data_IF_333925207539
#
_entry.id   IF_333925207539
#
_cell.length_a   1.000
_cell.length_b   1.000
_cell.length_c   1.000
_cell.angle_alpha   90.00
_cell.angle_beta   90.00
_cell.angle_gamma   90.00
#
_symmetry.space_group_name_H-M   'P 1'
#
loop_
_entity.id
_entity.type
_entity.pdbx_description
1 polymer ?
#
# COMPACT_ATOMS: atom_id res chain seq x y z
N UNK A 1 -6.08 -24.96 7.34
CA UNK A 1 -6.42 -23.95 8.13
C UNK A 1 -7.64 -23.20 6.85
N UNK A 2 -8.69 -22.65 7.45
CA UNK A 2 -9.28 -21.90 6.70
C UNK A 2 -8.52 -20.67 5.70
N UNK A 3 -8.49 -21.07 4.07
CA UNK A 3 -7.60 -19.56 3.67
C UNK A 3 -7.95 -18.04 3.92
N UNK A 4 -9.46 -17.97 4.03
CA UNK A 4 -10.54 -16.85 4.59
C UNK A 4 -9.73 -16.44 5.92
N UNK A 5 -9.82 -17.24 7.14
CA UNK A 5 -9.01 -16.83 8.16
C UNK A 5 -7.66 -16.34 8.07
N UNK A 6 -6.44 -17.14 7.52
CA UNK A 6 -5.89 -17.24 7.04
C UNK A 6 -5.24 -15.19 6.74
N UNK A 7 -5.97 -15.29 5.56
CA UNK A 7 -5.56 -13.61 4.92
C UNK A 7 -6.08 -12.51 5.86
N UNK A 8 -7.26 -12.94 6.74
CA UNK A 8 -8.06 -11.82 7.36
C UNK A 8 -6.86 -11.66 8.32
N UNK A 9 -6.31 -12.55 9.23
CA UNK A 9 -5.24 -12.36 10.04
C UNK A 9 -4.08 -11.20 9.57
N UNK A 10 -3.42 -11.59 8.31
CA UNK A 10 -2.38 -11.17 7.69
C UNK A 10 -2.72 -10.08 7.38
N UNK A 11 -3.61 -9.25 6.84
CA UNK A 11 -4.11 -8.21 6.40
C UNK A 11 -4.40 -7.14 7.76
N UNK A 12 -4.99 -7.48 8.96
CA UNK A 12 -4.87 -7.28 10.42
C UNK A 12 -4.15 -6.75 10.63
N UNK A 13 -3.13 -8.02 10.65
CA UNK A 13 -1.39 -7.60 11.62
C UNK A 13 -0.94 -6.23 10.44
N UNK A 14 -0.77 -5.97 9.47
CA UNK A 14 -0.07 -5.45 8.53
C UNK A 14 -0.78 -4.37 8.65
N UNK A 15 -2.35 -3.99 8.79
CA UNK A 15 -3.03 -2.88 9.13
C UNK A 15 -2.57 -2.45 10.21
N UNK A 16 -2.33 -3.30 11.68
CA UNK A 16 -2.39 -2.69 12.90
C UNK A 16 -0.51 -2.38 12.89
N UNK A 17 0.40 -2.58 12.12
CA UNK A 17 1.77 -2.20 12.03
C UNK A 17 2.22 -1.02 11.38
N UNK A 18 1.38 -1.06 10.16
CA UNK A 18 1.09 0.56 9.57
C UNK A 18 0.82 1.71 9.96
N UNK A 19 -0.39 1.56 11.13
CA UNK A 19 -0.76 2.82 11.71
C UNK A 19 0.02 2.80 13.21
N UNK A 20 0.12 1.96 13.73
CA UNK A 20 1.01 1.95 15.53
C UNK A 20 1.59 2.69 15.51
N UNK A 21 2.58 2.93 14.61
CA UNK A 21 3.73 4.40 14.73
C UNK A 21 3.04 5.01 14.54
N UNK A 22 2.14 6.20 14.12
CA UNK A 22 1.62 7.08 13.94
C UNK A 22 0.57 7.33 14.94
N UNK A 23 -0.29 6.54 15.35
CA UNK A 23 -0.78 6.33 16.99
C UNK A 23 0.03 6.96 18.21
N UNK A 24 0.98 6.42 18.21
CA UNK A 24 2.15 6.22 19.00
C UNK A 24 2.52 7.84 18.99
N UNK A 25 2.64 7.99 18.13
CA UNK A 25 3.19 9.89 17.82
C UNK A 25 2.31 10.50 18.15
N UNK A 26 1.17 10.66 17.66
CA UNK A 26 -0.07 11.47 18.38
C UNK A 26 -0.33 10.83 19.78
N UNK A 27 -0.19 10.01 20.79
CA UNK A 27 -0.43 10.00 21.96
C UNK A 27 0.65 10.25 22.33
N UNK A 28 2.00 10.45 22.43
CA UNK A 28 3.35 10.92 22.88
C UNK A 28 3.16 12.79 22.51
N UNK A 29 2.64 13.30 21.72
CA UNK A 29 2.43 14.62 21.07
C UNK A 29 1.37 15.12 21.93
N UNK A 30 0.46 14.59 22.24
CA UNK A 30 -0.59 15.10 23.52
C UNK A 30 -0.06 15.16 25.05
N UNK A 31 0.81 13.42 25.19
CA UNK A 31 1.25 13.93 26.64
C UNK A 31 2.20 15.17 26.96
N UNK A 32 3.35 15.15 26.18
CA UNK A 32 4.45 16.48 25.93
C UNK A 32 3.27 18.10 25.87
N UNK A 33 2.18 18.17 24.94
CA UNK A 33 0.93 19.18 25.23
C UNK A 33 0.78 19.47 26.59
N UNK A 34 0.36 18.35 27.53
CA UNK A 34 -0.08 18.37 29.24
C UNK A 34 1.34 18.61 29.62
N UNK A 35 2.23 18.29 29.49
CA UNK A 35 3.69 18.45 30.31
C UNK A 35 4.91 19.92 29.57
N UNK A 36 4.42 19.88 28.92
CA UNK A 36 5.23 20.88 28.02
C UNK A 36 4.98 22.13 28.35
N UNK A 37 6.78 23.39 28.17
CA UNK A 37 6.72 24.51 28.15
C UNK A 37 5.98 24.85 26.81
N UNK A 38 5.78 26.58 26.57
CA UNK A 38 5.12 26.91 25.78
C UNK A 38 5.34 26.96 24.76
N UNK A 39 6.93 27.19 24.24
CA UNK A 39 8.38 27.11 23.49
C UNK A 39 8.04 25.59 22.50
N UNK A 40 7.54 24.46 22.93
CA UNK A 40 7.49 23.61 22.28
C UNK A 40 6.54 23.19 21.91
N UNK A 41 4.99 24.10 22.04
CA UNK A 41 3.54 24.22 21.64
C UNK A 41 3.36 24.00 19.82
N UNK A 42 4.48 24.79 19.31
CA UNK A 42 4.62 24.73 17.72
C UNK A 42 5.27 23.34 17.36
N UNK A 43 6.39 22.90 17.47
CA UNK A 43 6.81 21.31 17.13
C UNK A 43 5.85 20.31 17.31
N UNK A 44 5.42 20.07 18.59
CA UNK A 44 4.25 19.16 18.80
C UNK A 44 2.73 19.94 18.16
N UNK A 45 2.53 21.07 17.97
CA UNK A 45 1.69 20.61 16.82
C UNK A 45 1.51 20.33 15.55
N UNK A 46 2.90 20.49 15.20
CA UNK A 46 3.56 19.79 13.83
C UNK A 46 3.57 18.46 14.00
N UNK A 47 3.87 17.32 15.04
CA UNK A 47 4.21 16.33 14.77
C UNK A 47 2.21 16.02 14.79
N UNK A 48 1.65 16.64 15.87
CA UNK A 48 0.21 15.86 15.66
C UNK A 48 -0.51 16.14 14.67
N UNK A 49 -0.10 17.18 13.38
CA UNK A 49 -0.96 17.60 12.40
C UNK A 49 -0.39 16.38 11.12
N UNK A 50 0.76 16.05 11.31
CA UNK A 50 1.55 15.52 10.21
C UNK A 50 1.13 13.86 10.83
N UNK A 51 1.14 13.19 11.67
CA UNK A 51 0.49 12.00 11.77
C UNK A 51 -0.64 11.80 11.46
N UNK A 52 -1.47 12.94 12.13
CA UNK A 52 -2.79 13.02 12.07
C UNK A 52 -3.67 12.87 10.16
N UNK A 53 -2.81 13.48 9.70
CA UNK A 53 -2.63 13.24 8.49
C UNK A 53 -2.66 12.13 7.79
N UNK A 54 -1.15 11.65 7.85
CA UNK A 54 -1.11 10.50 7.34
C UNK A 54 -1.99 9.22 7.67
N UNK A 55 -2.13 8.77 9.35
CA UNK A 55 -3.40 8.27 9.52
C UNK A 55 -4.24 8.33 8.80
N UNK A 56 -4.98 9.20 8.31
CA UNK A 56 -6.45 9.72 7.96
C UNK A 56 -5.77 8.85 6.18
N UNK A 57 -4.85 9.49 5.73
CA UNK A 57 -4.82 9.02 4.39
C UNK A 57 -4.49 7.41 3.83
N UNK A 58 -3.72 6.84 5.07
CA UNK A 58 -3.52 5.10 5.15
C UNK A 58 -4.72 4.78 5.58
N UNK A 59 -5.75 5.24 6.51
CA UNK A 59 -7.30 4.76 6.95
C UNK A 59 -7.96 4.60 5.56
N UNK A 60 -8.02 6.00 4.98
CA UNK A 60 -9.17 5.65 3.64
C UNK A 60 -8.22 4.76 2.78
N UNK A 61 -7.31 4.72 2.73
CA UNK A 61 -6.92 3.76 1.47
C UNK A 61 -6.85 2.60 1.86
N UNK A 62 -6.74 1.91 3.05
CA UNK A 62 -7.22 0.68 3.90
C UNK A 62 -8.77 0.32 3.53
N UNK A 63 -9.61 1.56 3.75
CA UNK A 63 -10.88 1.22 3.36
C UNK A 63 -11.21 0.76 2.32
N UNK A 64 -10.79 1.46 0.72
CA UNK A 64 -11.14 1.27 -0.14
C UNK A 64 -10.33 -0.18 -0.38
N UNK A 65 -9.15 -0.30 -0.37
CA UNK A 65 -8.15 -1.83 -0.60
C UNK A 65 -8.54 -2.95 -0.28
N UNK A 66 -9.10 -3.29 1.27
CA UNK A 66 -9.23 -4.29 2.08
C UNK A 66 -10.64 -4.30 2.26
N UNK A 67 -11.33 -3.39 2.81
CA UNK A 67 -12.90 -3.30 2.86
C UNK A 67 -13.67 -4.01 2.45
N UNK A 68 -15.04 -4.12 2.22
CA UNK A 68 -16.07 -4.41 1.88
C UNK A 68 -17.35 -3.61 1.47
N UNK A 69 -16.57 -2.25 1.45
CA UNK A 69 -16.88 -0.87 0.83
C UNK A 69 -18.14 -0.89 -0.27
N UNK A 70 -19.04 -0.87 -0.71
CA UNK A 70 -19.60 -0.72 -2.04
C UNK A 70 -19.95 0.70 -2.14
N UNK A 71 -19.11 1.65 -1.16
CA UNK A 71 -18.79 3.21 -1.64
C UNK A 71 -17.35 3.32 -2.91
N UNK A 72 -18.15 2.98 -3.92
CA UNK A 72 -17.29 2.73 -5.02
C UNK A 72 -16.16 4.03 -4.83
N UNK A 73 -15.17 3.81 -5.36
CA UNK A 73 -14.51 4.90 -5.90
C UNK A 73 -15.41 5.26 -7.74
N UNK A 74 -16.01 6.52 -7.56
CA UNK A 74 -16.65 6.64 -8.94
C UNK A 74 -15.87 7.27 -9.85
N UNK A 75 -15.01 7.54 -9.90
CA UNK A 75 -13.92 8.03 -11.25
C UNK A 75 -12.41 7.31 -11.06
N UNK A 76 -11.80 7.60 -12.22
CA UNK A 76 -10.29 7.26 -12.12
C UNK A 76 -9.49 8.50 -11.41
N UNK A 77 -9.97 9.60 -10.82
CA UNK A 77 -8.99 10.75 -10.59
C UNK A 77 -9.37 10.48 -9.09
N UNK A 78 -10.07 10.07 -8.45
CA UNK A 78 -10.55 10.02 -7.20
C UNK A 78 -9.89 8.73 -6.61
N UNK A 79 -9.45 7.31 -7.68
CA UNK A 79 -8.34 6.47 -7.58
C UNK A 79 -7.12 6.79 -7.98
N UNK A 80 -6.96 7.67 -8.38
CA UNK A 80 -5.18 8.11 -8.39
C UNK A 80 -5.29 9.26 -7.55
N UNK A 81 -6.39 9.92 -6.80
CA UNK A 81 -6.16 10.88 -5.72
C UNK A 81 -5.71 10.01 -4.35
N UNK A 82 -6.90 8.78 -4.29
CA UNK A 82 -7.00 8.06 -3.22
C UNK A 82 -4.87 7.43 -2.72
N UNK A 83 -4.79 6.74 -4.23
CA UNK A 83 -3.58 5.96 -4.27
C UNK A 83 -1.98 7.10 -3.95
N UNK A 84 -2.12 8.23 -4.58
CA UNK A 84 -1.13 8.96 -4.42
C UNK A 84 -0.92 9.28 -3.06
N UNK A 85 -1.48 9.98 -2.22
CA UNK A 85 -2.07 10.38 -0.71
C UNK A 85 -1.43 9.28 0.12
N UNK A 86 -2.04 7.72 -0.49
CA UNK A 86 -1.35 6.69 0.17
C UNK A 86 0.22 6.48 0.13
N UNK A 87 0.81 6.71 -1.23
CA UNK A 87 1.98 6.86 -0.99
C UNK A 87 3.32 7.96 -0.62
N UNK A 88 2.54 9.05 -0.54
CA UNK A 88 3.10 10.46 -0.02
C UNK A 88 3.25 10.05 1.66
N UNK A 89 2.46 8.82 1.91
CA UNK A 89 2.79 8.73 3.41
C UNK A 89 3.82 7.28 3.73
N UNK A 90 4.67 6.77 2.44
CA UNK A 90 5.51 6.00 2.68
C UNK A 90 6.94 6.75 2.36
N UNK A 91 8.03 6.60 3.31
CA UNK A 91 9.15 6.68 2.98
C UNK A 91 9.59 8.31 3.56
N UNK A 92 10.76 8.72 3.00
CA UNK A 92 10.92 10.30 3.39
C UNK A 92 9.89 10.76 2.54
N UNK A 93 9.67 11.87 3.40
CA UNK A 93 9.03 13.24 2.38
C UNK A 93 9.63 14.08 1.33
N UNK A 94 10.90 14.18 1.45
CA UNK A 94 12.03 14.65 0.52
C UNK A 94 12.14 13.69 -0.92
N UNK A 95 11.74 12.27 -0.39
CA UNK A 95 11.69 11.50 -1.63
C UNK A 95 10.98 10.80 -2.04
N UNK A 96 9.72 11.50 -2.12
CA UNK A 96 8.45 11.03 -2.33
C UNK A 96 8.04 9.74 -3.64
N UNK A 97 7.49 9.11 -3.38
CA UNK A 97 6.87 7.65 -4.22
C UNK A 97 5.97 8.20 -4.90
N UNK A 98 6.07 8.63 -6.29
CA UNK A 98 4.54 9.40 -7.00
C UNK A 98 3.78 8.07 -7.96
N UNK A 99 2.75 8.19 -8.47
CA UNK A 99 1.92 7.76 -9.09
C UNK A 99 1.46 8.31 -10.53
N UNK A 100 1.96 7.62 -11.77
CA UNK A 100 1.13 7.28 -12.74
C UNK A 100 0.14 6.24 -13.48
N UNK A 101 -0.93 6.72 -13.50
CA UNK A 101 -2.40 6.21 -13.56
C UNK A 101 -2.91 6.27 -15.10
N UNK A 102 -2.96 5.07 -16.06
CA UNK A 102 -3.47 4.93 -16.88
C UNK A 102 -4.37 3.91 -17.14
N UNK A 103 -5.41 3.52 -16.65
CA UNK A 103 -6.68 3.06 -16.71
C UNK A 103 -8.12 3.48 -17.08
N UNK A 104 -8.64 2.64 -17.76
CA UNK A 104 -10.03 2.89 -18.18
C UNK A 104 -11.09 2.84 -17.78
N UNK A 105 -10.75 2.36 -15.99
CA UNK A 105 -12.24 2.52 -15.75
C UNK A 105 -11.79 2.33 -14.13
N UNK A 106 -12.45 2.71 -12.86
CA UNK A 106 -11.77 2.99 -11.52
C UNK A 106 -12.67 1.48 -11.15
N UNK A 107 -13.27 0.70 -11.48
CA UNK A 107 -13.96 0.01 -11.28
C UNK A 107 -13.06 -1.62 -11.05
N UNK A 108 -12.02 -1.21 -11.78
CA UNK A 108 -10.46 -2.97 -11.46
C UNK A 108 -9.63 -2.31 -9.75
N UNK A 109 -10.51 -0.57 -8.90
CA UNK A 109 -9.76 -0.53 -8.05
C UNK A 109 -8.84 -1.76 -7.04
N UNK A 110 -10.17 -2.92 -6.91
CA UNK A 110 -9.61 -4.06 -5.74
C UNK A 110 -8.39 -4.77 -6.41
N UNK A 111 -8.21 -4.81 -7.68
CA UNK A 111 -6.76 -5.07 -8.45
C UNK A 111 -5.51 -4.34 -8.33
N UNK A 112 -5.97 -2.89 -8.77
CA UNK A 112 -5.29 -2.25 -9.00
C UNK A 112 -4.36 -1.66 -7.03
N UNK A 113 -5.34 -1.39 -6.22
CA UNK A 113 -4.54 -0.57 -5.06
C UNK A 113 -3.95 -1.82 -3.86
N UNK A 114 -4.28 -3.09 -4.25
CA UNK A 114 -3.16 -4.07 -3.44
C UNK A 114 -1.96 -4.30 -4.24
N UNK A 115 -1.86 -4.18 -5.75
CA UNK A 115 -0.55 -3.90 -6.39
C UNK A 115 0.27 -3.07 -6.34
N UNK A 116 -0.24 -1.51 -5.81
CA UNK A 116 0.18 -0.67 -6.24
C UNK A 116 0.80 -0.61 -4.67
N UNK A 117 0.09 -0.88 -3.72
CA UNK A 117 0.71 -1.32 -2.23
C UNK A 117 2.02 -1.92 -2.16
N UNK A 118 1.28 -3.00 -3.03
CA UNK A 118 2.89 -4.25 -2.76
C UNK A 118 4.10 -3.82 -3.70
N UNK A 119 3.95 -3.08 -5.12
CA UNK A 119 5.12 -2.58 -5.40
C UNK A 119 5.70 -1.52 -4.79
N UNK A 120 4.60 -0.66 -4.57
CA UNK A 120 5.63 0.29 -3.21
C UNK A 120 6.38 0.46 -2.19
N UNK A 121 6.12 -0.92 -1.86
CA UNK A 121 7.09 -1.65 -0.55
C UNK A 121 8.57 -1.84 -1.18
N UNK A 122 8.89 -2.18 -2.31
CA UNK A 122 10.13 -2.80 -2.81
C UNK A 122 10.42 -1.42 -3.48
N UNK A 123 9.99 -0.27 -3.22
CA UNK A 123 10.99 1.16 -3.64
C UNK A 123 11.66 1.61 -1.95
N UNK A 124 12.80 1.48 -1.90
CA UNK A 124 13.69 2.07 -0.95
C UNK A 124 14.10 3.49 -0.87
N UNK A 125 14.04 4.45 -2.06
CA UNK A 125 14.39 5.54 -1.75
C UNK A 125 13.54 6.78 -3.02
N UNK A 126 12.34 6.86 -2.55
CA UNK A 126 11.85 7.66 -3.82
C UNK A 126 12.01 6.74 -4.91
N UNK A 127 10.56 7.42 -5.51
CA UNK A 127 10.19 6.82 -7.42
C UNK A 127 9.16 6.91 -7.47
N UNK A 128 8.78 6.33 -8.80
CA UNK A 128 7.07 6.21 -9.08
C UNK A 128 6.82 4.81 -9.27
N UNK A 129 5.41 4.70 -8.96
CA UNK A 129 4.08 3.14 -9.43
C UNK A 129 3.80 3.60 -10.74
N UNK A 130 4.14 2.60 -12.27
CA UNK A 130 3.44 3.18 -13.27
C UNK A 130 2.40 2.24 -13.10
N UNK A 131 1.22 2.80 -13.45
CA UNK A 131 0.16 1.62 -13.37
C UNK A 131 -0.63 1.63 -14.90
N UNK A 132 -0.44 0.91 -15.72
CA UNK A 132 -1.00 0.54 -17.11
C UNK A 132 -2.17 -0.40 -17.35
N UNK A 133 -3.09 -0.16 -17.63
CA UNK A 133 -4.39 -1.27 -18.28
C UNK A 133 -3.69 -0.98 -19.70
N UNK A 134 -3.91 -2.36 -20.17
CA UNK A 134 -3.76 -3.11 -21.75
C UNK A 134 -4.96 -3.37 -21.90
N UNK A 135 -5.32 -4.45 -23.08
CA UNK A 135 -6.69 -4.83 -23.20
C UNK A 135 -6.72 -6.63 -22.63
N UNK A 136 -5.19 -7.06 -22.34
CA UNK A 136 -5.02 -8.16 -21.59
C UNK A 136 -4.73 -7.86 -20.25
N UNK A 137 -4.20 -7.45 -19.80
CA UNK A 137 -3.23 -7.14 -18.86
C UNK A 137 -3.31 -5.74 -18.09
N UNK A 138 -3.41 -5.92 -16.66
CA UNK A 138 -3.06 -4.70 -15.75
C UNK A 138 -1.01 -4.66 -15.51
N UNK A 139 -0.32 -3.60 -15.86
CA UNK A 139 0.80 -3.40 -15.60
C UNK A 139 1.00 -2.80 -14.17
N UNK A 140 1.64 -3.00 -13.56
CA UNK A 140 2.21 -2.47 -12.45
C UNK A 140 3.84 -2.27 -11.62
N UNK A 141 4.07 -1.36 -12.54
CA UNK A 141 5.65 -1.01 -12.50
C UNK A 141 6.08 -0.37 -11.67
N UNK A 142 7.07 -0.35 -10.54
CA UNK A 142 7.97 -0.26 -9.98
C UNK A 142 9.32 0.80 -10.69
N UNK A 143 9.39 2.02 -10.46
CA UNK A 143 10.68 2.62 -11.08
C UNK A 143 11.56 3.75 -10.00
N UNK A 144 12.35 3.61 -10.01
CA UNK A 144 13.23 4.13 -8.95
C UNK A 144 14.54 4.58 -9.40
N UNK A 145 15.25 5.50 -9.58
CA UNK A 145 16.55 5.44 -9.72
C UNK A 145 17.54 4.88 -8.82
N UNK A 146 17.29 4.80 -7.66
CA UNK A 146 18.01 4.29 -6.10
C UNK A 146 17.85 2.20 -6.95
N UNK A 147 18.71 1.22 -6.62
CA UNK A 147 18.09 -0.31 -6.03
C UNK A 147 16.74 -0.26 -5.47
N UNK A 148 15.76 -1.08 -6.44
CA UNK A 148 14.74 -1.84 -6.06
C UNK A 148 15.08 -2.70 -4.74
N UNK A 149 14.28 -2.83 -3.49
CA UNK A 149 14.27 -4.17 -2.82
C UNK A 149 14.54 -5.46 -3.25
N UNK A 150 15.50 -6.25 -3.62
CA UNK A 150 15.92 -7.21 -4.47
C UNK A 150 15.08 -8.56 -3.20
N UNK A 151 15.15 -8.19 -2.38
CA UNK A 151 14.54 -9.55 -1.09
C UNK A 151 13.16 -9.57 -1.25
N UNK A 152 12.87 -8.36 -1.41
CA UNK A 152 11.30 -8.01 -1.55
C UNK A 152 10.31 -8.42 -3.08
N UNK A 153 11.13 -8.43 -3.77
CA UNK A 153 10.75 -8.87 -5.20
C UNK A 153 11.44 -10.44 -5.00
N UNK A 154 11.88 -10.86 -4.85
CA UNK A 154 11.87 -12.44 -4.58
C UNK A 154 11.60 -13.24 -3.92
N UNK A 155 10.90 -12.38 -2.80
CA UNK A 155 9.37 -12.71 -1.95
C UNK A 155 7.83 -13.19 -2.67
N UNK A 156 7.85 -11.94 -3.35
CA UNK A 156 7.01 -11.80 -4.38
C UNK A 156 7.27 -12.73 -5.46
N UNK A 157 7.75 -13.04 -5.77
CA UNK A 157 8.37 -14.11 -7.07
C UNK A 157 7.79 -15.47 -6.32
N UNK A 158 8.25 -15.84 -5.12
CA UNK A 158 8.23 -17.03 -4.30
C UNK A 158 6.75 -17.65 -4.33
N UNK A 159 6.25 -16.30 -3.84
CA UNK A 159 4.95 -16.05 -3.44
C UNK A 159 3.81 -16.73 -4.27
N UNK A 160 4.29 -15.68 -5.57
CA UNK A 160 3.53 -16.25 -6.54
C UNK A 160 3.64 -17.42 -7.45
N UNK A 161 5.16 -18.18 -6.64
CA UNK A 161 4.99 -19.46 -7.76
C UNK A 161 4.47 -20.68 -6.61
N UNK A 162 3.29 -20.34 -5.60
CA UNK A 162 2.91 -21.03 -4.43
C UNK A 162 3.44 -21.10 -3.15
N UNK A 163 5.01 -20.53 -3.13
CA UNK A 163 5.23 -20.62 -1.70
C UNK A 163 4.76 -19.91 -0.86
N UNK A 164 5.72 -19.60 1.04
CA UNK A 164 5.23 -18.80 1.00
C UNK A 164 6.29 -17.50 1.25
N UNK A 165 6.48 -16.17 2.02
CA UNK A 165 7.13 -15.62 1.91
C UNK A 165 7.91 -15.62 3.15
N UNK A 166 9.22 -15.38 2.97
CA UNK A 166 10.31 -16.60 4.25
C UNK A 166 10.82 -15.63 5.23
N UNK A 167 9.96 -14.21 5.69
CA UNK A 167 10.24 -13.20 6.59
C UNK A 167 9.18 -12.46 6.25
N UNK A 168 8.16 -11.65 7.49
CA UNK A 168 7.68 -11.30 7.82
C UNK A 168 6.18 -10.92 6.82
N UNK A 169 5.30 -12.23 6.82
CA UNK A 169 4.32 -12.70 6.01
C UNK A 169 2.75 -11.45 5.98
N UNK A 170 3.44 -10.61 6.69
CA UNK A 170 2.26 -9.59 6.65
C UNK A 170 2.72 -8.34 5.82
N UNK A 171 3.85 -8.71 5.61
CA UNK A 171 4.11 -7.52 4.86
C UNK A 171 3.82 -7.67 3.57
N UNK A 172 3.47 -9.36 2.93
CA UNK A 172 2.63 -9.43 1.81
C UNK A 172 1.40 -9.32 1.89
N UNK A 173 0.95 -9.24 2.83
CA UNK A 173 -0.63 -9.45 2.75
C UNK A 173 -1.29 -8.68 1.50
N UNK A 174 -0.62 -7.36 0.79
CA UNK A 174 -2.01 -7.26 -0.28
C UNK A 174 -1.57 -8.08 -1.67
N UNK A 175 -0.31 -8.94 -1.47
CA UNK A 175 -0.29 -9.89 -2.29
C UNK A 175 -0.66 -11.14 -2.28
N UNK A 176 -1.23 -11.33 -1.28
CA UNK A 176 -2.33 -12.63 -0.48
C UNK A 176 -3.86 -12.40 -0.49
N UNK A 177 -4.15 -11.25 -0.45
CA UNK A 177 -5.56 -10.65 -0.30
C UNK A 177 -5.52 -10.69 -2.21
N UNK A 178 -4.97 -10.24 -2.73
CA UNK A 178 -4.79 -10.17 -4.42
C UNK A 178 -5.50 -11.44 -5.24
N UNK A 179 -4.43 -12.49 -4.26
CA UNK A 179 -4.55 -13.80 -5.20
C UNK A 179 -5.95 -14.62 -4.97
N UNK A 180 -6.35 -13.58 -3.34
CA UNK A 180 -7.19 -14.16 -2.58
C UNK A 180 -8.83 -13.95 -3.75
N UNK A 181 -8.62 -12.28 -3.76
CA UNK A 181 -9.73 -11.83 -4.67
C UNK A 181 -9.97 -12.20 -5.87
N UNK A 182 -9.12 -12.90 -6.89
CA UNK A 182 -8.60 -13.21 -7.99
C UNK A 182 -9.06 -14.76 -7.60
N UNK A 183 -8.70 -15.27 -6.87
CA UNK A 183 -9.87 -16.87 -6.33
C UNK A 183 -9.80 -17.89 -8.19
N UNK A 184 -10.68 -18.18 -8.25
CA UNK A 184 -10.76 -19.34 -9.55
C UNK A 184 -11.26 -18.34 -10.88
N UNK A 185 -10.80 -17.12 -11.08
CA UNK A 185 -11.11 -16.28 -11.83
C UNK A 185 -10.20 -16.57 -13.40
N UNK A 186 -9.28 -17.87 -13.59
CA UNK A 186 -8.47 -17.49 -14.61
C UNK A 186 -7.37 -16.36 -14.77
N UNK A 187 -7.53 -15.58 -14.15
CA UNK A 187 -6.33 -14.53 -13.92
C UNK A 187 -5.26 -15.07 -13.28
N UNK A 188 -4.24 -14.65 -14.06
CA UNK A 188 -2.74 -15.18 -13.63
C UNK A 188 -2.39 -13.61 -12.85
N UNK A 189 -2.08 -14.09 -12.08
CA UNK A 189 -0.54 -12.66 -11.54
C UNK A 189 0.80 -13.37 -11.69
N UNK A 190 1.94 -12.39 -12.21
CA UNK A 190 3.14 -12.60 -12.76
C UNK A 190 4.25 -11.40 -12.34
N UNK A 191 5.47 -11.73 -11.80
CA UNK A 191 6.29 -10.75 -11.61
C UNK A 191 7.33 -11.04 -12.82
N UNK A 192 7.51 -9.67 -13.54
CA UNK A 192 8.63 -9.59 -14.58
C UNK A 192 9.31 -8.33 -14.65
N UNK A 193 10.78 -8.77 -14.30
CA UNK A 193 11.43 -7.94 -13.00
C UNK A 193 10.90 -7.01 -12.02
N UNK A 194 10.46 -5.56 -12.52
CA UNK A 194 10.13 -4.98 -11.44
C UNK A 194 8.87 -4.58 -11.79
N UNK A 195 7.89 -5.26 -12.44
CA UNK A 195 6.70 -4.89 -13.13
C UNK A 195 5.79 -6.58 -12.71
N UNK A 196 4.74 -6.09 -12.11
CA UNK A 196 3.78 -7.34 -11.16
C UNK A 196 2.64 -7.09 -12.83
N UNK A 197 1.94 -7.95 -13.15
CA UNK A 197 1.17 -8.67 -14.41
C UNK A 197 0.34 -9.39 -13.77
N UNK A 198 -1.23 -8.73 -14.11
CA UNK A 198 -2.04 -9.16 -13.53
C UNK A 198 -2.83 -9.92 -14.98
N UNK A 199 -3.46 -10.75 -15.45
CA UNK A 199 -3.84 -10.64 -16.55
C UNK A 199 -4.08 -12.27 -17.36
N UNK A 200 -4.02 -12.49 -18.30
CA UNK A 200 -4.44 -14.06 -18.84
C UNK A 200 -3.10 -14.43 -19.57
#
# INVERSE_FOLDING_TARGET
MNTNIYISEIVATRLSHDLIGNIGAVANAVELLNEGDEDDREDIGNILNFSSKVLSRRLKFFRLCFGMSNAAVKTTEELATGMQDYLLTLGNPNLPTTLALEIGTPKIYKLVMPAVMMMADTIVKGGKIAVKQTDDALLVTAESDAPLNKAKLANIARVLDGGEAEENISSYAPLYYLLAYLGDSGVAVRLNGQTLVIGA
#
